data_IF_532821705299
#
_entry.id   IF_532821705299
#
_cell.length_a   1.000
_cell.length_b   1.000
_cell.length_c   1.000
_cell.angle_alpha   90.00
_cell.angle_beta   90.00
_cell.angle_gamma   90.00
#
_symmetry.space_group_name_H-M   'P 1'
#
loop_
_entity.id
_entity.type
_entity.pdbx_description
1 polymer ?
#
# COMPACT_ATOMS: atom_id res chain seq x y z
N UNK A 1 -31.68 -3.40 -9.61
CA UNK A 1 -30.28 -3.10 -10.18
C UNK A 1 -29.82 -3.31 -8.59
N UNK A 2 -29.00 -4.53 -9.05
CA UNK A 2 -28.29 -4.99 -8.37
C UNK A 2 -27.85 -4.00 -6.71
N UNK A 3 -28.87 -4.02 -5.64
CA UNK A 3 -28.38 -3.56 -4.68
C UNK A 3 -27.17 -4.23 -4.16
N UNK A 4 -26.11 -4.26 -4.05
CA UNK A 4 -25.01 -4.50 -3.63
C UNK A 4 -24.69 -4.42 -2.22
N UNK A 5 -25.28 -5.37 -1.70
CA UNK A 5 -25.55 -5.41 -0.26
C UNK A 5 -24.16 -5.54 -0.09
N UNK A 6 -23.52 -4.55 0.77
CA UNK A 6 -21.91 -4.54 0.35
C UNK A 6 -21.39 -2.87 0.76
N UNK A 7 -21.04 -2.83 2.46
CA UNK A 7 -20.60 -2.24 2.86
C UNK A 7 -19.49 -0.91 2.13
N UNK A 8 -19.74 0.49 1.65
CA UNK A 8 -19.23 1.40 1.00
C UNK A 8 -18.08 1.64 1.37
N UNK A 9 -16.52 1.63 0.44
CA UNK A 9 -15.63 2.59 1.35
C UNK A 9 -15.85 3.40 0.74
N UNK A 10 -15.23 4.95 1.57
CA UNK A 10 -15.15 6.02 1.06
C UNK A 10 -13.22 6.28 1.43
N UNK A 11 -13.05 7.20 0.47
CA UNK A 11 -12.04 7.86 0.74
C UNK A 11 -11.73 8.81 0.79
N UNK A 12 -11.38 9.95 1.50
CA UNK A 12 -11.18 11.25 1.49
C UNK A 12 -9.92 11.36 1.91
N UNK A 13 -9.51 13.43 1.56
CA UNK A 13 -8.65 13.88 2.10
C UNK A 13 -8.37 14.81 3.46
N UNK A 14 -8.23 14.47 4.69
CA UNK A 14 -8.43 15.39 5.80
C UNK A 14 -6.93 15.34 6.41
N UNK A 15 -6.64 16.85 6.65
CA UNK A 15 -5.43 17.19 7.45
C UNK A 15 -4.12 16.31 7.19
N UNK A 16 -3.66 16.51 5.69
CA UNK A 16 -2.99 16.31 4.90
C UNK A 16 -2.60 14.45 5.32
N UNK A 17 -3.70 13.59 5.76
CA UNK A 17 -3.25 12.62 5.64
C UNK A 17 -4.89 12.06 4.55
N UNK A 18 -4.59 10.28 4.19
CA UNK A 18 -5.94 9.54 3.62
C UNK A 18 -6.72 9.33 4.38
N UNK A 19 -7.86 9.48 4.39
CA UNK A 19 -8.60 9.09 5.20
C UNK A 19 -9.41 7.53 4.54
N UNK A 20 -9.46 6.37 5.25
CA UNK A 20 -10.13 5.34 4.90
C UNK A 20 -11.49 5.07 5.67
N UNK A 21 -12.51 5.26 5.49
CA UNK A 21 -13.88 5.25 5.38
C UNK A 21 -14.47 3.73 5.28
N UNK A 22 -15.23 2.60 5.74
CA UNK A 22 -16.39 1.79 5.55
C UNK A 22 -17.64 2.47 6.10
N UNK A 23 -18.58 2.12 5.75
CA UNK A 23 -19.75 2.90 5.99
C UNK A 23 -20.71 1.68 5.50
N UNK A 24 -21.08 1.20 6.53
CA UNK A 24 -22.81 0.13 6.20
C UNK A 24 -23.61 0.33 5.28
N UNK A 25 -24.64 -0.75 5.50
CA UNK A 25 -26.25 -0.64 4.63
C UNK A 25 -26.90 0.63 5.41
N UNK A 26 -26.70 0.59 6.87
CA UNK A 26 -27.01 1.77 7.45
C UNK A 26 -26.73 2.85 7.68
N UNK A 27 -25.86 3.49 6.83
CA UNK A 27 -24.99 4.62 6.57
C UNK A 27 -24.01 4.75 8.01
N UNK A 28 -24.17 3.98 9.22
CA UNK A 28 -23.35 3.61 9.97
C UNK A 28 -21.89 3.69 9.85
N UNK A 29 -20.29 4.55 10.33
CA UNK A 29 -18.88 4.22 10.07
C UNK A 29 -18.75 3.48 11.05
N UNK A 30 -18.15 1.86 10.58
CA UNK A 30 -18.15 0.92 10.72
C UNK A 30 -16.58 0.72 10.84
N UNK A 31 -15.71 1.50 10.08
CA UNK A 31 -14.24 1.40 10.22
C UNK A 31 -13.89 2.66 9.97
N UNK A 32 -12.37 3.65 10.32
CA UNK A 32 -11.78 4.57 10.15
C UNK A 32 -10.83 4.21 10.13
N UNK A 33 -10.10 4.37 8.91
CA UNK A 33 -8.46 4.51 9.19
C UNK A 33 -7.57 5.84 8.64
N UNK A 34 -6.41 6.57 8.79
CA UNK A 34 -5.96 7.82 8.65
C UNK A 34 -4.19 7.17 7.92
N UNK A 35 -3.98 7.13 6.82
CA UNK A 35 -2.91 7.17 6.49
C UNK A 35 -2.45 8.17 5.89
N UNK A 36 -0.51 8.05 5.91
CA UNK A 36 0.01 8.99 5.51
C UNK A 36 0.25 8.91 3.95
N UNK A 37 0.68 9.84 3.10
CA UNK A 37 0.65 9.84 1.83
C UNK A 37 1.61 8.50 0.94
N UNK A 38 2.32 8.58 1.59
CA UNK A 38 3.15 7.42 1.52
C UNK A 38 2.77 5.84 1.34
N UNK A 39 2.41 5.77 2.53
CA UNK A 39 1.39 4.51 3.55
C UNK A 39 0.18 3.78 2.29
N UNK A 40 -0.50 4.90 1.80
CA UNK A 40 -1.59 5.23 0.92
C UNK A 40 -1.28 4.83 -0.18
N UNK A 41 0.03 4.88 -1.37
CA UNK A 41 0.37 4.59 -1.57
C UNK A 41 0.68 3.19 -1.83
N UNK A 42 1.33 2.37 -1.12
CA UNK A 42 1.86 1.14 -0.80
C UNK A 42 0.47 0.11 -0.29
N UNK A 43 -0.24 0.37 0.19
CA UNK A 43 -1.08 0.21 0.44
C UNK A 43 -2.26 0.01 -1.20
N UNK A 44 -2.56 0.70 -1.63
CA UNK A 44 -3.04 0.96 -3.05
C UNK A 44 -2.06 0.11 -3.74
N UNK A 45 -0.85 0.08 -4.09
CA UNK A 45 0.07 -0.95 -5.33
C UNK A 45 -0.48 -2.57 -4.30
N UNK A 46 -0.29 -2.88 -3.08
CA UNK A 46 -0.68 -4.01 -2.70
C UNK A 46 -2.25 -4.53 -3.04
N UNK A 47 -3.39 -3.32 -2.81
CA UNK A 47 -4.77 -3.70 -3.48
C UNK A 47 -4.85 -4.07 -4.84
N UNK A 48 -4.42 -3.14 -5.59
CA UNK A 48 -3.82 -3.81 -7.24
C UNK A 48 -3.24 -5.14 -7.66
N UNK A 49 -1.99 -5.01 -6.67
CA UNK A 49 -1.23 -6.40 -6.59
C UNK A 49 -1.69 -7.73 -6.87
N UNK A 50 -3.19 -7.32 -5.58
CA UNK A 50 -4.16 -8.94 -5.19
C UNK A 50 -4.89 -8.65 -6.16
N UNK A 51 -5.60 -7.62 -6.37
CA UNK A 51 -6.99 -7.89 -7.41
C UNK A 51 -6.63 -8.56 -8.72
N UNK A 52 -5.05 -7.91 -9.48
CA UNK A 52 -4.47 -8.53 -10.47
C UNK A 52 -4.21 -10.02 -10.27
N UNK A 53 -3.75 -10.65 -9.16
CA UNK A 53 -3.53 -12.01 -9.47
C UNK A 53 -4.88 -12.38 -9.47
N UNK A 54 -6.23 -12.33 -8.68
CA UNK A 54 -7.47 -12.81 -8.91
C UNK A 54 -7.95 -12.91 -10.17
N UNK A 55 -7.70 -11.73 -11.05
CA UNK A 55 -7.97 -12.11 -12.37
C UNK A 55 -7.35 -12.94 -13.06
N UNK A 56 -5.81 -12.93 -13.01
CA UNK A 56 -5.40 -14.27 -13.77
C UNK A 56 -5.23 -15.36 -12.95
N UNK A 57 -6.00 -15.15 -11.79
CA UNK A 57 -6.67 -17.13 -11.31
C UNK A 57 -7.68 -17.09 -12.28
N UNK A 58 -8.96 -16.43 -11.90
CA UNK A 58 -10.28 -16.98 -12.86
C UNK A 58 -9.40 -16.88 -13.93
N UNK A 59 -8.52 -16.46 -15.05
CA UNK A 59 -8.16 -16.66 -16.32
C UNK A 59 -7.66 -18.03 -16.62
N UNK A 60 -7.62 -18.77 -15.79
CA UNK A 60 -6.81 -20.31 -15.73
C UNK A 60 -7.80 -21.43 -16.69
N UNK A 61 -8.96 -21.05 -16.88
CA UNK A 61 -9.95 -21.67 -17.52
C UNK A 61 -10.16 -21.75 -19.21
N UNK A 62 -9.07 -20.64 -19.41
CA UNK A 62 -9.05 -20.45 -20.98
C UNK A 62 -7.83 -20.64 -21.63
N UNK A 63 -6.82 -21.27 -22.15
CA UNK A 63 -5.81 -21.13 -22.86
C UNK A 63 -5.58 -20.57 -23.61
N UNK A 64 -4.25 -20.46 -23.83
CA UNK A 64 -3.13 -19.86 -24.76
C UNK A 64 -2.31 -18.80 -24.50
N UNK A 65 -0.77 -19.22 -24.28
CA UNK A 65 0.31 -18.80 -24.63
C UNK A 65 0.23 -16.95 -25.34
N UNK A 66 1.05 -16.08 -24.06
CA UNK A 66 1.81 -14.97 -25.16
C UNK A 66 2.94 -14.37 -24.49
N UNK A 67 3.88 -15.02 -24.27
CA UNK A 67 5.14 -14.30 -23.92
C UNK A 67 5.44 -13.09 -24.22
N UNK A 68 6.00 -12.30 -23.37
CA UNK A 68 6.52 -10.76 -23.68
C UNK A 68 6.70 -10.10 -21.99
N UNK A 69 7.12 -8.97 -21.79
CA UNK A 69 8.52 -9.28 -21.69
C UNK A 69 9.05 -8.66 -20.48
N UNK A 70 9.93 -9.14 -20.03
CA UNK A 70 11.25 -7.99 -19.40
C UNK A 70 10.67 -6.80 -18.63
N UNK A 71 10.81 -6.52 -17.27
CA UNK A 71 11.38 -5.20 -16.88
C UNK A 71 12.04 -5.60 -15.17
N UNK A 72 13.80 -5.32 -15.15
CA UNK A 72 14.92 -5.84 -14.86
C UNK A 72 15.30 -4.89 -13.78
N UNK A 73 14.56 -5.04 -12.45
CA UNK A 73 15.26 -3.77 -11.90
C UNK A 73 16.29 -4.48 -10.69
N UNK A 74 17.51 -4.77 -11.85
CA UNK A 74 18.83 -4.89 -11.04
C UNK A 74 19.53 -3.94 -10.62
N UNK A 75 19.25 -3.14 -9.06
CA UNK A 75 20.28 -2.29 -8.71
C UNK A 75 20.99 -2.73 -7.53
N UNK A 76 22.15 -3.41 -7.47
CA UNK A 76 22.79 -4.05 -6.37
C UNK A 76 24.04 -2.96 -5.83
N UNK A 77 24.39 -3.29 -4.94
CA UNK A 77 25.77 -3.20 -4.50
C UNK A 77 25.75 -1.06 -3.86
N UNK A 78 25.73 -0.19 -2.89
CA UNK A 78 27.28 -0.71 -2.12
C UNK A 78 27.01 -0.40 -1.05
N UNK A 79 27.34 -0.60 0.29
CA UNK A 79 28.22 -0.58 1.79
C UNK A 79 28.78 0.58 1.54
N UNK A 80 28.38 1.90 2.73
CA UNK A 80 29.53 2.24 3.00
C UNK A 80 29.50 2.67 4.66
N UNK A 81 29.71 1.95 5.45
CA UNK A 81 30.61 2.01 6.94
C UNK A 81 31.65 3.20 6.48
N UNK A 82 31.12 3.66 7.85
CA UNK A 82 32.26 4.98 8.31
C UNK A 82 32.20 5.34 9.42
N UNK A 83 32.19 4.77 10.53
CA UNK A 83 32.73 4.99 12.42
C UNK A 83 33.15 6.82 12.21
N UNK A 84 32.59 7.08 13.32
CA UNK A 84 33.22 8.46 14.07
C UNK A 84 32.48 8.63 15.64
N UNK A 85 33.00 7.71 16.74
CA UNK A 85 33.17 7.81 17.89
C UNK A 85 33.77 9.55 17.86
N UNK A 86 33.17 10.40 18.71
CA UNK A 86 33.84 11.71 20.09
C UNK A 86 33.21 11.67 20.45
N UNK A 87 33.65 10.72 21.79
CA UNK A 87 33.58 11.48 23.31
C UNK A 87 33.83 13.14 23.28
N UNK A 88 33.45 13.86 24.30
CA UNK A 88 33.78 14.93 24.75
C UNK A 88 32.81 15.51 25.96
N UNK A 89 33.55 14.97 27.10
CA UNK A 89 33.08 15.26 28.35
C UNK A 89 32.79 16.96 28.37
N UNK A 90 31.47 17.52 29.47
CA UNK A 90 31.48 18.29 30.07
C UNK A 90 31.16 18.25 31.66
N UNK A 91 32.00 18.10 32.37
CA UNK A 91 31.32 18.07 33.79
C UNK A 91 30.71 20.09 34.39
N UNK A 92 29.82 19.43 35.18
CA UNK A 92 29.41 21.03 36.00
C UNK A 92 29.87 21.03 36.95
N UNK A 93 30.42 22.01 37.41
CA UNK A 93 30.81 22.22 38.91
C UNK A 93 29.88 23.21 39.76
#
# INVERSE_FOLDING_TARGET
>A
MADQEGSRWDVSIKSNAVCLERISDDEDLVFEDSLEADEARKLAGLLTKFADKLDESDAKESDKESDKDSDKESDKDSDKDSDKDEDSDESEA
#
